data_IF_001329491426
#
_entry.id   IF_001329491426
#
_cell.length_a   1.000
_cell.length_b   1.000
_cell.length_c   1.000
_cell.angle_alpha   90.00
_cell.angle_beta   90.00
_cell.angle_gamma   90.00
#
_symmetry.space_group_name_H-M   'P 1'
#
loop_
_entity.id
_entity.type
_entity.pdbx_description
1 polymer ?
#
# COMPACT_ATOMS: atom_id res chain seq x y z
N UNK A 1 -3.38 -17.98 14.04
CA UNK A 1 -4.43 -17.96 12.55
C UNK A 1 -4.41 -16.59 12.10
N UNK A 2 -4.88 -16.37 10.89
CA UNK A 2 -4.68 -15.08 10.02
C UNK A 2 -6.01 -14.70 10.38
N UNK A 3 -6.21 -13.31 10.76
CA UNK A 3 -7.76 -12.62 10.34
C UNK A 3 -7.63 -11.75 9.35
N UNK A 4 -8.66 -11.29 8.08
CA UNK A 4 -8.33 -10.87 7.18
C UNK A 4 -9.39 -9.44 7.78
N UNK A 5 -8.72 -8.71 7.54
CA UNK A 5 -9.56 -6.82 8.31
C UNK A 5 -9.89 -6.01 7.12
N UNK A 6 -8.62 -5.49 6.17
CA UNK A 6 -8.95 -4.57 5.15
C UNK A 6 -8.43 -5.06 3.80
N UNK A 7 -8.58 -4.29 2.42
CA UNK A 7 -7.53 -4.41 1.31
C UNK A 7 -6.98 -3.25 1.68
N UNK A 8 -5.74 -3.56 1.31
CA UNK A 8 -4.77 -2.27 0.89
C UNK A 8 -4.26 -2.06 -0.77
N UNK A 9 -3.58 -1.69 -0.71
CA UNK A 9 -3.06 -1.01 -2.54
C UNK A 9 -1.42 -0.43 -2.24
N UNK A 10 -0.95 -0.89 -3.52
CA UNK A 10 0.39 -0.14 -3.56
C UNK A 10 0.14 0.47 -4.98
N UNK A 11 0.55 1.94 -4.93
CA UNK A 11 0.28 2.60 -6.24
C UNK A 11 2.08 2.99 -6.59
N UNK A 12 2.37 2.97 -8.09
CA UNK A 12 3.49 3.77 -8.49
C UNK A 12 3.41 5.12 -7.98
N UNK A 13 3.67 6.24 -7.54
CA UNK A 13 4.46 7.20 -6.90
C UNK A 13 5.77 8.32 -7.78
N UNK A 14 5.64 9.21 -8.10
CA UNK A 14 6.18 10.03 -7.93
C UNK A 14 6.42 11.44 -7.16
N UNK A 15 7.61 12.40 -6.93
CA UNK A 15 7.64 13.32 -6.89
C UNK A 15 7.06 14.54 -7.35
N UNK A 16 6.55 15.47 -6.69
CA UNK A 16 6.62 16.98 -7.26
C UNK A 16 7.34 17.44 -8.11
N UNK A 17 8.60 17.11 -8.14
CA UNK A 17 9.50 17.88 -9.01
C UNK A 17 9.55 16.74 -10.59
N UNK A 18 9.03 15.67 -10.36
CA UNK A 18 8.40 14.73 -11.82
C UNK A 18 8.02 15.24 -12.96
N UNK A 19 9.15 14.88 -14.00
CA UNK A 19 8.15 15.12 -15.43
C UNK A 19 8.11 13.92 -16.30
N UNK A 20 7.29 12.58 -15.51
CA UNK A 20 7.52 11.39 -15.90
C UNK A 20 5.71 11.55 -15.85
N UNK A 21 5.09 11.26 -16.96
CA UNK A 21 3.71 10.96 -17.12
C UNK A 21 2.97 9.74 -16.92
N UNK A 22 3.38 9.35 -15.34
CA UNK A 22 3.17 8.23 -14.21
C UNK A 22 1.79 7.49 -14.40
N UNK A 23 1.20 8.34 -15.23
CA UNK A 23 -0.62 7.67 -15.20
C UNK A 23 -0.91 7.07 -16.59
N UNK A 24 -0.05 6.81 -17.46
CA UNK A 24 -0.07 6.16 -18.56
C UNK A 24 0.99 4.26 -18.42
N UNK A 25 1.41 4.47 -17.31
CA UNK A 25 2.07 3.20 -17.17
C UNK A 25 1.02 1.55 -17.00
N UNK A 26 0.93 1.10 -17.78
CA UNK A 26 0.78 -0.11 -17.55
C UNK A 26 1.17 -1.27 -16.83
N UNK A 27 0.63 -1.89 -15.44
CA UNK A 27 1.22 -3.37 -15.59
C UNK A 27 2.47 -3.77 -15.81
N UNK A 28 2.14 -3.88 -16.97
CA UNK A 28 3.02 -4.49 -18.31
C UNK A 28 4.33 -3.64 -18.36
N UNK A 29 4.22 -2.34 -18.58
CA UNK A 29 5.18 -1.58 -18.57
C UNK A 29 6.15 -1.33 -17.44
N UNK A 30 5.54 -1.50 -16.30
CA UNK A 30 6.64 -1.57 -15.12
C UNK A 30 7.08 -2.69 -14.78
N UNK A 31 6.54 -3.97 -15.51
CA UNK A 31 7.19 -5.86 -15.07
C UNK A 31 8.51 -5.19 -16.36
N UNK A 32 8.11 -4.80 -17.53
CA UNK A 32 9.13 -5.14 -18.26
C UNK A 32 10.75 -3.35 -17.88
N UNK A 33 9.98 -2.76 -17.41
CA UNK A 33 11.04 -1.61 -16.58
C UNK A 33 11.56 -2.47 -15.56
N UNK A 34 11.05 -2.83 -14.61
CA UNK A 34 11.85 -3.63 -13.21
C UNK A 34 12.53 -5.06 -13.42
N UNK A 35 11.97 -5.86 -14.21
CA UNK A 35 11.96 -7.24 -14.67
C UNK A 35 13.33 -7.57 -15.53
N UNK A 36 12.98 -6.88 -16.96
CA UNK A 36 13.84 -7.49 -18.28
C UNK A 36 15.15 -6.15 -18.04
N UNK A 37 14.38 -4.89 -17.49
CA UNK A 37 15.27 -3.38 -17.91
C UNK A 37 15.35 -3.36 -19.36
N UNK A 38 14.43 -3.18 -19.57
CA UNK A 38 14.00 -3.17 -21.03
C UNK A 38 13.34 -1.60 -21.67
N UNK A 39 13.87 -0.46 -22.28
CA UNK A 39 12.92 0.39 -22.55
C UNK A 39 11.03 0.36 -22.77
N UNK A 40 10.42 1.27 -22.01
CA UNK A 40 9.03 1.56 -22.59
C UNK A 40 9.20 2.96 -23.19
N UNK A 41 7.98 2.76 -23.95
CA UNK A 41 7.77 4.58 -24.61
C UNK A 41 5.99 4.77 -24.34
N UNK A 42 6.37 5.57 -23.07
CA UNK A 42 4.89 5.79 -22.50
C UNK A 42 4.80 7.72 -22.66
N UNK A 43 3.49 7.98 -22.88
CA UNK A 43 3.12 9.56 -23.28
C UNK A 43 4.36 10.06 -24.99
N UNK A 44 4.70 9.32 -25.57
CA UNK A 44 5.84 9.85 -26.80
C UNK A 44 7.13 10.02 -26.28
N UNK A 45 7.33 9.73 -24.79
CA UNK A 45 8.96 9.72 -23.91
C UNK A 45 9.40 8.09 -24.39
N UNK A 46 10.01 7.53 -24.64
CA UNK A 46 10.63 6.38 -23.98
C UNK A 46 12.17 6.16 -22.86
N UNK A 47 11.51 5.65 -21.83
CA UNK A 47 12.20 5.74 -19.87
C UNK A 47 12.75 4.48 -20.55
N UNK A 48 14.20 4.40 -19.72
CA UNK A 48 15.36 3.17 -19.67
C UNK A 48 15.92 3.69 -18.64
N UNK A 49 15.76 2.41 -17.61
CA UNK A 49 16.14 2.34 -16.38
C UNK A 49 17.68 2.84 -16.23
N UNK A 50 17.85 3.54 -15.56
CA UNK A 50 19.30 3.88 -15.05
C UNK A 50 19.65 5.51 -16.03
N UNK A 51 19.22 5.30 -17.29
CA UNK A 51 19.33 6.68 -18.52
C UNK A 51 18.48 7.45 -17.98
N UNK A 52 17.45 7.05 -17.82
CA UNK A 52 16.34 8.42 -17.78
C UNK A 52 15.22 8.20 -16.58
N UNK A 53 14.89 6.62 -16.19
CA UNK A 53 14.43 6.55 -15.26
C UNK A 53 15.28 6.17 -13.91
N UNK A 54 14.73 6.29 -12.66
CA UNK A 54 15.09 5.49 -11.95
C UNK A 54 14.29 4.74 -10.82
N UNK A 55 14.13 3.39 -10.74
CA UNK A 55 13.22 3.09 -10.35
C UNK A 55 13.73 2.42 -8.77
N UNK A 56 12.57 2.60 -7.96
CA UNK A 56 12.83 2.43 -6.53
C UNK A 56 12.05 1.18 -5.60
N UNK A 57 12.51 0.70 -4.81
CA UNK A 57 12.06 -0.70 -4.38
C UNK A 57 12.33 -0.49 -2.60
N UNK A 58 11.55 -0.49 -1.69
CA UNK A 58 11.46 -0.55 -0.23
C UNK A 58 12.66 -1.11 -0.06
N UNK A 59 13.58 -0.61 1.35
CA UNK A 59 14.14 -1.11 2.36
C UNK A 59 14.11 -2.75 2.29
N UNK A 60 15.02 -3.09 2.71
CA UNK A 60 15.17 -5.10 2.97
C UNK A 60 14.34 -4.86 4.45
N UNK A 61 13.54 -5.79 4.37
CA UNK A 61 12.65 -6.36 5.67
C UNK A 61 11.65 -6.21 5.61
N UNK A 62 11.54 -5.11 4.30
CA UNK A 62 9.69 -4.33 4.35
C UNK A 62 8.82 -5.18 3.76
N UNK A 63 7.77 -5.32 4.26
CA UNK A 63 6.47 -6.13 4.03
C UNK A 63 6.10 -5.70 1.96
N UNK A 64 6.07 -4.46 2.32
CA UNK A 64 5.91 -3.68 0.57
C UNK A 64 6.51 -4.12 -0.36
N UNK A 65 7.67 -4.45 0.27
CA UNK A 65 8.95 -4.97 -1.18
C UNK A 65 8.52 -5.87 -1.27
N UNK A 66 8.22 -7.12 -0.62
CA UNK A 66 7.67 -8.36 -1.09
C UNK A 66 7.02 -8.76 -1.77
N UNK A 67 6.21 -7.64 -1.72
CA UNK A 67 4.72 -7.36 -2.33
C UNK A 67 4.61 -6.97 -3.26
N UNK A 68 5.98 -5.85 -3.51
CA UNK A 68 6.00 -5.36 -5.13
C UNK A 68 6.90 -5.90 -5.75
N UNK A 69 7.76 -6.58 -5.07
CA UNK A 69 8.73 -7.44 -6.21
C UNK A 69 8.18 -8.85 -6.69
N UNK A 70 6.80 -9.20 -6.08
CA UNK A 70 5.76 -10.39 -6.37
C UNK A 70 5.35 -9.51 -7.74
N UNK A 71 4.49 -8.89 -7.62
CA UNK A 71 3.73 -7.98 -8.58
C UNK A 71 4.84 -7.99 -9.90
N UNK A 72 5.71 -7.24 -9.66
CA UNK A 72 7.24 -6.74 -10.78
C UNK A 72 7.67 -7.96 -11.49
N UNK A 73 7.38 -9.68 -10.18
CA UNK A 73 8.34 -10.32 -11.15
C UNK A 73 9.72 -10.66 -10.73
N UNK A 74 10.14 -9.87 -9.87
CA UNK A 74 11.63 -9.81 -9.79
C UNK A 74 12.16 -10.42 -8.04
N UNK A 75 13.15 -10.83 -7.82
CA UNK A 75 13.44 -11.20 -6.19
C UNK A 75 13.72 -9.81 -5.65
N UNK A 76 12.82 -9.89 -4.40
CA UNK A 76 12.73 -8.94 -2.87
C UNK A 76 14.67 -9.27 -2.41
N UNK A 77 14.79 -10.25 -2.70
CA UNK A 77 16.72 -10.47 -2.25
C UNK A 77 17.53 -10.14 -2.89
N UNK A 78 16.81 -10.53 -3.94
CA UNK A 78 18.53 -10.31 -4.93
C UNK A 78 17.84 -9.26 -5.91
N UNK A 79 18.19 -7.92 -5.91
CA UNK A 79 17.03 -7.09 -7.19
C UNK A 79 18.07 -6.93 -8.19
N UNK A 80 17.72 -6.41 -9.38
CA UNK A 80 18.12 -6.43 -10.48
C UNK A 80 19.17 -5.20 -10.32
N UNK A 81 20.12 -5.11 -11.29
CA UNK A 81 21.29 -3.60 -10.96
C UNK A 81 20.67 -2.50 -11.31
N UNK A 82 19.69 -2.52 -12.00
CA UNK A 82 18.98 -1.01 -12.11
C UNK A 82 17.53 -1.00 -10.89
N UNK A 83 17.24 -1.53 -10.17
CA UNK A 83 16.40 -1.31 -9.18
C UNK A 83 17.10 -0.79 -8.40
N UNK A 84 16.73 0.21 -6.94
CA UNK A 84 17.30 0.35 -5.91
C UNK A 84 16.42 1.00 -5.03
N UNK A 85 17.58 0.14 -3.49
CA UNK A 85 16.56 0.30 -2.58
C UNK A 85 16.70 1.28 -1.66
N UNK A 86 17.88 2.44 -2.46
CA UNK A 86 18.28 3.44 -1.68
C UNK A 86 18.92 4.62 -2.58
N UNK A 87 19.45 6.09 -2.23
CA UNK A 87 20.13 7.14 -3.06
C UNK A 87 20.37 7.76 -2.51
N UNK A 88 21.70 7.53 -2.63
CA UNK A 88 22.78 8.36 -2.05
C UNK A 88 22.78 7.62 -0.06
N UNK A 89 22.78 6.33 -0.09
CA UNK A 89 22.68 5.50 1.36
C UNK A 89 21.54 6.15 2.28
N UNK A 90 20.74 6.81 1.46
CA UNK A 90 19.42 6.94 2.14
C UNK A 90 18.65 6.12 1.76
N UNK A 91 17.68 5.13 2.46
CA UNK A 91 16.76 3.81 2.18
C UNK A 91 15.64 4.05 1.81
N UNK A 92 14.92 3.90 0.47
CA UNK A 92 13.49 4.09 0.03
C UNK A 92 12.48 3.56 1.24
N UNK A 93 11.63 3.92 1.57
CA UNK A 93 10.33 3.77 2.40
C UNK A 93 9.22 3.84 1.72
N UNK A 94 8.27 3.04 1.64
CA UNK A 94 7.39 2.54 1.44
C UNK A 94 5.71 3.66 1.86
N UNK A 95 6.52 4.47 2.77
CA UNK A 95 5.18 5.75 3.06
C UNK A 95 5.89 6.89 3.67
N UNK A 96 7.64 6.85 2.48
CA UNK A 96 7.97 8.31 2.92
C UNK A 96 8.58 9.17 1.62
N UNK A 97 7.85 10.29 0.96
CA UNK A 97 8.12 11.00 -0.52
C UNK A 97 9.42 11.47 0.03
N UNK A 98 10.74 11.68 0.68
CA UNK A 98 12.03 12.67 0.82
C UNK A 98 12.81 12.31 0.22
N UNK A 99 12.90 10.47 -1.01
CA UNK A 99 13.77 10.80 -1.91
C UNK A 99 13.12 10.64 -3.16
N UNK A 100 11.84 10.87 -3.46
CA UNK A 100 10.97 11.59 -4.33
C UNK A 100 10.71 12.80 -4.94
N UNK A 101 10.77 13.63 -3.77
CA UNK A 101 10.45 15.15 -3.65
C UNK A 101 11.31 16.35 -4.71
N UNK A 102 12.55 15.58 -4.58
CA UNK A 102 13.54 16.39 -5.27
C UNK A 102 14.36 15.09 -6.25
N UNK A 103 13.42 14.30 -6.86
CA UNK A 103 14.14 13.89 -8.04
C UNK A 103 13.27 13.28 -9.32
N UNK A 104 13.73 14.30 -9.95
CA UNK A 104 12.14 14.57 -11.17
C UNK A 104 12.56 12.89 -12.11
N UNK A 105 13.12 11.91 -11.96
CA UNK A 105 13.21 10.98 -12.73
C UNK A 105 12.79 9.77 -11.78
N UNK A 106 12.41 10.15 -10.46
CA UNK A 106 12.41 8.65 -9.48
C UNK A 106 10.78 8.08 -9.61
N UNK A 107 10.46 6.74 -9.91
CA UNK A 107 9.31 6.72 -9.76
C UNK A 107 9.47 5.38 -8.26
N UNK A 108 8.68 4.91 -7.84
CA UNK A 108 9.02 3.80 -6.37
C UNK A 108 7.44 3.51 -5.95
N UNK A 109 6.69 2.25 -5.78
CA UNK A 109 5.86 1.65 -4.86
C UNK A 109 5.78 2.91 -3.81
N UNK A 110 4.52 3.47 -3.44
CA UNK A 110 3.92 3.87 -2.19
C UNK A 110 2.64 3.20 -1.60
N UNK A 111 2.99 2.87 -0.40
CA UNK A 111 1.26 2.83 0.41
C UNK A 111 0.50 3.32 0.25
N UNK A 112 -0.92 3.07 -0.59
CA UNK A 112 -2.07 4.13 -0.97
C UNK A 112 -2.20 4.78 0.49
N UNK A 113 -2.64 3.10 1.50
CA UNK A 113 -3.51 3.48 2.42
C UNK A 113 -2.39 4.57 3.57
N UNK A 114 -1.23 3.97 3.49
CA UNK A 114 -0.43 5.14 4.37
C UNK A 114 -0.51 6.80 3.99
N UNK A 115 -0.69 6.94 2.03
CA UNK A 115 -0.86 8.30 1.37
C UNK A 115 -2.18 8.87 1.88
N UNK A 116 -3.60 7.88 2.25
CA UNK A 116 -4.55 8.69 2.33
C UNK A 116 -4.28 8.96 3.73
N UNK A 117 -4.52 8.05 4.66
CA UNK A 117 -4.31 7.83 6.06
C UNK A 117 -3.49 9.48 6.55
N UNK A 118 -2.24 9.48 6.17
CA UNK A 118 -1.25 10.91 6.08
C UNK A 118 -2.18 11.96 5.67
N UNK A 119 -2.64 12.04 4.45
CA UNK A 119 -3.51 13.23 3.96
C UNK A 119 -4.66 13.15 4.79
N UNK A 120 -5.06 12.81 6.15
CA UNK A 120 -6.10 12.61 6.23
C UNK A 120 -5.78 13.17 7.93
N UNK A 121 -4.65 13.42 8.15
CA UNK A 121 -4.63 14.23 9.50
C UNK A 121 -4.51 13.36 10.87
N UNK A 122 -4.32 12.06 10.79
CA UNK A 122 -4.62 11.80 11.37
C UNK A 122 -4.04 11.62 13.19
N UNK A 123 -4.02 11.46 14.15
CA UNK A 123 -3.59 12.06 15.60
C UNK A 123 -2.29 10.66 15.47
N UNK A 124 -1.07 11.37 15.59
CA UNK A 124 0.43 10.49 15.85
C UNK A 124 0.60 10.11 14.77
N UNK A 125 0.03 10.29 13.23
CA UNK A 125 0.47 10.30 11.67
C UNK A 125 0.88 11.22 11.55
N UNK A 126 2.39 11.29 11.11
CA UNK A 126 3.31 12.16 10.53
C UNK A 126 3.00 12.42 9.07
N UNK A 127 2.72 13.46 8.43
CA UNK A 127 2.65 13.13 6.89
C UNK A 127 4.07 13.72 6.12
N UNK A 128 4.81 12.61 5.70
CA UNK A 128 5.76 12.21 5.19
C UNK A 128 5.39 12.28 3.48
N UNK A 129 4.56 12.70 3.32
CA UNK A 129 4.28 12.33 1.73
C UNK A 129 5.14 13.03 0.78
N UNK A 130 5.81 14.37 1.63
CA UNK A 130 6.67 15.45 0.30
C UNK A 130 6.45 15.50 -0.84
N UNK A 131 4.48 15.92 -0.72
CA UNK A 131 4.01 16.13 -2.33
C UNK A 131 4.21 14.99 -3.16
N UNK A 132 4.53 13.99 -2.71
CA UNK A 132 4.41 12.52 -3.58
C UNK A 132 2.70 12.41 -4.20
N UNK A 133 2.48 12.38 -5.36
CA UNK A 133 1.81 11.92 -6.15
C UNK A 133 1.68 10.37 -6.24
N UNK A 134 0.14 9.94 -6.49
CA UNK A 134 0.12 8.27 -6.17
C UNK A 134 -0.59 8.02 -8.05
N UNK A 135 0.20 7.64 -8.77
CA UNK A 135 -0.67 7.45 -10.16
C UNK A 135 -1.34 6.05 -10.61
N UNK A 136 -2.26 6.39 -11.66
CA UNK A 136 -2.92 5.35 -12.52
C UNK A 136 -2.02 4.20 -12.86
N UNK A 137 -2.22 2.71 -12.52
CA UNK A 137 -2.02 1.63 -13.40
C UNK A 137 -3.00 1.36 -14.15
N UNK A 138 -2.49 1.10 -15.47
CA UNK A 138 -3.69 0.56 -16.58
C UNK A 138 -4.76 1.38 -16.45
N UNK A 139 -5.09 2.26 -16.13
CA UNK A 139 -5.30 4.27 -16.02
C UNK A 139 -6.64 3.86 -15.27
N UNK A 140 -6.31 3.15 -13.84
CA UNK A 140 -7.45 2.77 -12.94
C UNK A 140 -6.05 3.60 -11.65
N UNK A 141 -7.05 4.53 -11.52
CA UNK A 141 -6.74 5.22 -10.25
C UNK A 141 -6.32 4.30 -8.82
N UNK A 142 -5.64 4.86 -8.01
CA UNK A 142 -5.48 4.38 -7.04
C UNK A 142 -6.73 4.71 -5.82
N UNK A 143 -7.28 6.28 -5.93
CA UNK A 143 -8.23 6.06 -5.27
C UNK A 143 -9.38 6.96 -5.57
N UNK A 144 -10.66 7.33 -5.59
CA UNK A 144 -11.76 7.26 -6.27
C UNK A 144 -12.23 8.81 -5.80
N UNK A 145 -11.62 10.08 -5.04
CA UNK A 145 -12.24 11.21 -4.52
C UNK A 145 -11.10 11.92 -4.23
N UNK A 146 -11.52 13.21 -5.66
CA UNK A 146 -10.64 13.75 -6.24
C UNK A 146 -10.73 15.14 -4.94
N UNK A 147 -11.16 15.08 -3.89
CA UNK A 147 -10.97 16.68 -3.03
C UNK A 147 -9.92 15.82 -2.28
N UNK A 148 -8.59 16.79 -2.03
CA UNK A 148 -7.55 16.67 -0.96
C UNK A 148 -8.38 16.40 0.55
N UNK A 149 -7.59 15.31 0.94
CA UNK A 149 -7.77 15.37 2.33
C UNK A 149 -9.51 14.14 2.40
N UNK A 150 -10.40 13.82 0.98
CA UNK A 150 -11.25 13.18 1.63
C UNK A 150 -11.02 11.61 0.29
N UNK A 151 -9.66 11.69 0.29
CA UNK A 151 -9.11 10.21 -0.66
C UNK A 151 -9.98 8.64 -0.17
N UNK A 152 -10.69 8.01 -0.92
CA UNK A 152 -10.86 6.84 -0.46
C UNK A 152 -9.90 5.28 -1.26
N UNK A 153 -9.74 4.35 -1.06
CA UNK A 153 -9.12 3.39 -1.58
C UNK A 153 -10.35 3.17 -2.64
N UNK A 154 -8.82 2.81 -3.58
CA UNK A 154 -10.53 2.34 -5.06
C UNK A 154 -9.97 0.90 -4.79
N UNK A 155 -11.38 0.04 -4.42
CA UNK A 155 -11.06 -1.26 -4.30
C UNK A 155 -10.53 -2.23 -5.85
N UNK A 156 -10.65 -1.49 -6.85
CA UNK A 156 -10.79 -2.00 -8.02
C UNK A 156 -9.55 -1.86 -8.81
N UNK A 157 -8.30 -1.09 -8.03
CA UNK A 157 -7.47 -0.70 -8.28
C UNK A 157 -6.60 -2.46 -8.53
N UNK A 158 -5.78 -2.13 -9.42
CA UNK A 158 -4.76 -3.61 -10.20
C UNK A 158 -3.56 -4.28 -8.94
N UNK A 159 -3.49 -3.18 -8.23
CA UNK A 159 -2.09 -4.28 -7.60
C UNK A 159 -3.15 -3.64 -5.68
N UNK A 160 -3.86 -5.03 -5.59
CA UNK A 160 -3.97 -4.84 -4.03
C UNK A 160 -3.74 -6.33 -3.49
N UNK A 161 -4.07 -5.89 -2.26
CA UNK A 161 -3.70 -6.85 -1.51
C UNK A 161 -4.43 -7.66 0.06
N UNK A 162 -5.22 -8.20 0.69
CA UNK A 162 -5.92 -8.01 2.11
C UNK A 162 -4.56 -8.15 2.91
N UNK A 163 -4.87 -7.36 3.57
CA UNK A 163 -3.94 -7.29 5.22
C UNK A 163 -4.41 -8.15 6.01
N UNK A 164 -3.69 -8.55 7.35
CA UNK A 164 -4.45 -9.76 8.21
C UNK A 164 -3.80 -9.28 10.23
N UNK A 165 -4.62 -9.48 10.84
CA UNK A 165 -4.20 -9.94 11.82
C UNK A 165 -3.83 -10.82 11.78
N UNK A 166 -2.78 -11.22 12.95
CA UNK A 166 -2.22 -12.46 13.53
C UNK A 166 -2.00 -12.63 15.04
N UNK A 167 -3.23 -14.18 15.11
CA UNK A 167 -3.88 -14.16 16.32
C UNK A 167 -3.60 -15.38 16.73
N UNK A 168 -3.85 -15.73 18.07
CA UNK A 168 -3.79 -17.10 18.50
C UNK A 168 -5.25 -17.54 17.90
N UNK A 169 -5.58 -18.57 17.21
CA UNK A 169 -6.38 -19.39 16.65
C UNK A 169 -7.91 -19.69 18.01
N UNK A 170 -7.08 -20.31 19.36
CA UNK A 170 -8.11 -20.50 20.19
C UNK A 170 -9.00 -18.93 21.04
N UNK A 171 -7.92 -18.00 21.18
CA UNK A 171 -8.23 -16.79 21.44
C UNK A 171 -9.30 -16.28 20.27
N UNK A 172 -8.92 -16.27 19.17
CA UNK A 172 -10.05 -15.79 18.57
C UNK A 172 -11.25 -16.21 18.23
N UNK A 173 -11.08 -17.33 18.53
CA UNK A 173 -12.93 -18.42 17.89
C UNK A 173 -13.22 -18.59 18.89
N UNK A 174 -13.12 -18.83 20.43
CA UNK A 174 -13.69 -19.14 21.52
C UNK A 174 -13.57 -18.44 22.47
N UNK A 175 -12.09 -17.56 22.35
CA UNK A 175 -11.91 -16.56 23.25
C UNK A 175 -10.98 -16.81 24.52
N UNK A 176 -10.86 -18.24 24.37
CA UNK A 176 -9.32 -18.54 24.85
C UNK A 176 -9.38 -18.26 26.53
N UNK A 177 -8.36 -17.45 27.02
CA UNK A 177 -7.55 -17.06 27.94
C UNK A 177 -7.64 -15.58 28.01
N UNK A 178 -8.15 -14.60 26.75
CA UNK A 178 -8.27 -13.65 26.94
C UNK A 178 -9.65 -13.37 25.52
N UNK A 179 -10.60 -13.25 26.10
CA UNK A 179 -11.89 -12.89 25.62
C UNK A 179 -12.23 -11.79 24.69
N UNK A 180 -11.30 -10.47 24.98
CA UNK A 180 -11.46 -9.51 24.05
C UNK A 180 -10.70 -9.53 23.10
N UNK A 181 -9.67 -10.30 22.90
CA UNK A 181 -9.42 -10.98 21.32
C UNK A 181 -10.49 -11.07 20.03
N UNK A 182 -11.35 -12.42 20.72
CA UNK A 182 -12.52 -12.72 20.14
C UNK A 182 -13.62 -11.32 19.46
N UNK A 183 -13.75 -10.53 20.72
CA UNK A 183 -14.46 -9.41 20.76
C UNK A 183 -14.08 -8.43 19.37
N UNK A 184 -12.70 -8.40 19.58
CA UNK A 184 -11.84 -7.42 18.61
C UNK A 184 -11.77 -7.72 17.60
N UNK A 185 -11.66 -9.34 16.73
CA UNK A 185 -11.51 -9.89 15.68
C UNK A 185 -12.34 -10.75 15.08
N UNK A 186 -13.14 -11.42 15.44
CA UNK A 186 -14.28 -12.69 15.54
C UNK A 186 -15.39 -12.00 14.72
N UNK A 187 -15.50 -12.38 13.86
CA UNK A 187 -16.42 -11.98 12.34
C UNK A 187 -16.50 -10.69 11.72
N UNK A 188 -17.54 -10.61 11.13
CA UNK A 188 -17.40 -9.10 10.59
C UNK A 188 -17.97 -8.40 11.56
N UNK A 189 -18.57 -8.52 12.82
CA UNK A 189 -19.31 -7.65 13.72
C UNK A 189 -18.45 -7.11 14.55
N UNK A 190 -16.99 -8.29 14.23
CA UNK A 190 -16.03 -7.72 15.12
C UNK A 190 -15.57 -6.08 15.69
N UNK A 191 -15.12 -5.74 16.59
CA UNK A 191 -14.41 -4.41 16.64
C UNK A 191 -13.26 -3.55 15.45
N UNK A 192 -12.66 -4.82 14.72
CA UNK A 192 -11.76 -4.44 13.77
C UNK A 192 -12.52 -3.97 12.71
N UNK A 193 -14.12 -4.85 12.47
CA UNK A 193 -14.48 -4.55 11.21
C UNK A 193 -15.34 -3.47 11.40
N UNK A 194 -15.60 -2.95 12.64
CA UNK A 194 -17.08 -2.17 13.00
C UNK A 194 -16.99 -1.17 13.29
N UNK A 195 -15.27 -0.35 14.13
CA UNK A 195 -15.09 0.39 14.63
C UNK A 195 -15.32 1.67 13.48
N UNK A 196 -16.24 2.99 13.89
CA UNK A 196 -15.87 3.97 13.57
C UNK A 196 -15.49 5.29 14.52
N UNK A 197 -14.66 6.12 13.73
CA UNK A 197 -14.26 7.80 14.29
C UNK A 197 -14.68 9.05 13.68
N UNK A 198 -14.71 9.68 14.39
CA UNK A 198 -14.69 11.34 13.66
C UNK A 198 -13.71 11.43 12.54
N UNK A 199 -14.01 12.37 11.57
CA UNK A 199 -12.79 12.61 10.85
C UNK A 199 -12.39 13.67 11.25
N UNK A 200 -10.85 13.86 11.58
CA UNK A 200 -10.32 14.92 11.82
C UNK A 200 -10.32 15.98 11.55
N UNK A 201 -10.80 16.24 10.16
CA UNK A 201 -11.40 17.52 9.76
C UNK A 201 -12.77 18.21 9.89
N UNK A 202 -13.19 17.38 11.21
CA UNK A 202 -13.86 18.00 12.37
C UNK A 202 -15.87 18.03 11.64
N UNK A 203 -16.22 17.28 10.77
CA UNK A 203 -17.30 17.84 10.12
C UNK A 203 -18.32 16.92 11.13
N UNK A 204 -18.25 16.69 12.23
CA UNK A 204 -19.26 15.74 13.66
C UNK A 204 -19.61 14.17 12.36
N UNK A 205 -18.96 13.91 11.46
CA UNK A 205 -19.06 12.52 10.46
C UNK A 205 -18.16 11.92 11.11
N UNK A 206 -19.08 10.53 11.96
CA UNK A 206 -18.42 9.26 12.17
C UNK A 206 -18.24 8.38 10.69
N UNK A 207 -16.96 7.59 10.45
CA UNK A 207 -16.27 7.26 9.53
C UNK A 207 -15.63 5.77 9.77
N UNK A 208 -15.68 4.50 9.10
CA UNK A 208 -14.91 3.79 9.75
C UNK A 208 -13.44 3.97 9.57
N UNK A 209 -13.18 3.44 10.83
CA UNK A 209 -11.76 3.59 11.06
C UNK A 209 -10.71 3.02 10.14
N UNK A 210 -10.91 1.50 9.15
CA UNK A 210 -10.18 1.04 8.36
C UNK A 210 -9.79 2.14 6.90
N UNK A 211 -10.96 2.73 6.55
CA UNK A 211 -10.98 3.74 5.11
C UNK A 211 -10.94 4.67 5.79
N UNK A 212 -10.65 5.17 7.00
CA UNK A 212 -10.17 6.78 7.81
C UNK A 212 -8.87 6.35 7.59
N UNK A 213 -8.02 5.33 7.76
CA UNK A 213 -6.28 5.37 7.78
C UNK A 213 -6.00 4.35 5.97
N UNK A 214 -7.21 4.74 5.34
CA UNK A 214 -6.80 5.10 3.67
C UNK A 214 -7.11 3.46 3.48
N UNK A 215 -7.52 2.25 4.03
CA UNK A 215 -8.00 0.83 3.50
C UNK A 215 -9.44 0.75 2.91
N UNK A 216 -9.53 -0.43 2.10
CA UNK A 216 -11.08 -0.56 1.48
C UNK A 216 -11.71 -1.25 2.52
N UNK A 217 -12.53 -1.11 3.09
CA UNK A 217 -13.54 -2.54 3.60
C UNK A 217 -13.57 -3.93 2.53
N UNK A 218 -13.34 -4.97 4.01
CA UNK A 218 -13.74 -6.21 3.04
C UNK A 218 -14.98 -6.47 3.50
N UNK A 219 -16.25 -5.92 3.92
CA UNK A 219 -17.29 -6.20 4.09
C UNK A 219 -17.56 -7.40 4.75
N UNK A 220 -18.38 -8.24 4.18
CA UNK A 220 -18.68 -9.52 4.83
C UNK A 220 -17.10 -10.55 5.26
N UNK A 221 -16.55 -10.66 4.42
CA UNK A 221 -14.69 -10.89 4.40
C UNK A 221 -14.08 -10.66 5.57
N UNK A 222 -14.25 -9.10 6.12
CA UNK A 222 -13.67 -8.83 7.36
C UNK A 222 -13.86 -9.58 8.53
N UNK A 223 -13.17 -9.92 9.51
CA UNK A 223 -12.98 -10.48 10.76
C UNK A 223 -13.24 -12.22 10.29
N UNK A 224 -13.51 -12.96 9.18
CA UNK A 224 -13.39 -14.63 8.89
C UNK A 224 -12.66 -15.26 9.71
N UNK A 225 -12.98 -16.13 10.20
CA UNK A 225 -11.90 -17.29 10.85
C UNK A 225 -12.01 -17.87 9.94
N UNK A 226 -10.91 -18.16 8.94
CA UNK A 226 -10.39 -19.37 8.48
C UNK A 226 -10.21 -20.43 8.98
N UNK A 227 -10.67 -21.33 8.45
CA UNK A 227 -10.00 -22.72 9.81
C UNK A 227 -8.50 -23.45 9.41
N UNK A 228 -8.32 -22.96 8.05
CA UNK A 228 -7.35 -23.42 6.81
C UNK A 228 -6.25 -22.42 6.82
N UNK A 229 -6.10 -21.25 7.57
CA UNK A 229 -5.02 -20.32 7.63
C UNK A 229 -4.69 -20.12 9.42
N UNK A 230 -3.72 -21.43 9.80
CA UNK A 230 -3.28 -21.32 10.74
C UNK A 230 -1.89 -20.30 10.82
N UNK A 231 -1.82 -19.30 11.53
CA UNK A 231 -0.69 -18.77 11.78
C UNK A 231 1.13 -19.84 11.91
N UNK A 232 0.40 -20.88 12.94
CA UNK A 232 1.26 -21.69 13.02
C UNK A 232 0.58 -23.14 12.61
N UNK A 233 1.45 -24.74 12.17
CA UNK A 233 1.43 -25.23 11.65
C UNK A 233 1.23 -25.96 12.95
N UNK A 234 -0.04 -26.78 13.24
CA UNK A 234 -0.22 -27.37 14.12
C UNK A 234 0.67 -28.02 15.29
N UNK A 235 1.26 -27.73 16.69
CA UNK A 235 1.91 -28.60 16.94
C UNK A 235 1.27 -29.79 17.64
#
# INVERSE_FOLDING_TARGET
MYVPFALDAVAMATGPASTIPADDFTLADLRTLYRDGDSVTVGGTTYTPDVNIALLIPQSGSGLRQFWADQMQISATTLPAWVHDQIATLPFQENDGTLLEGNSRAIGPFSVASWIGQGNGLPGVVDRREGVDLHAINRIQPYTEATPGNEVLNPVFPVTRQVYNVAAYNEVRTGGTDASLRVAFNGPTSRSCTSTTEHPAGSGTFVSTIELYGFASLGSGCGAVLESLRAFPNG
#
